data_IF_807211905842
#
_entry.id   IF_807211905842
#
_cell.length_a   1.000
_cell.length_b   1.000
_cell.length_c   1.000
_cell.angle_alpha   90.00
_cell.angle_beta   90.00
_cell.angle_gamma   90.00
#
_symmetry.space_group_name_H-M   'P 1'
#
loop_
_entity.id
_entity.type
_entity.pdbx_description
1 polymer ?
#
# COMPACT_ATOMS: atom_id res chain seq x y z
N UNK A 1 -1.99 13.14 -6.71
CA UNK A 1 -1.15 12.10 -6.38
C UNK A 1 -2.32 11.01 -5.12
N UNK A 2 -2.27 11.72 -4.06
CA UNK A 2 -3.02 11.10 -3.20
C UNK A 2 -4.21 10.67 -3.33
N UNK A 3 -5.53 10.31 -4.75
CA UNK A 3 -6.45 10.13 -4.67
C UNK A 3 -5.74 8.69 -5.69
N UNK A 4 -4.63 8.69 -6.33
CA UNK A 4 -4.04 7.67 -6.97
C UNK A 4 -3.59 6.49 -5.93
N UNK A 5 -2.53 7.05 -4.65
CA UNK A 5 -2.56 6.23 -3.37
C UNK A 5 -3.83 5.95 -3.25
N UNK A 6 -4.98 6.35 -2.55
CA UNK A 6 -6.36 5.35 -2.11
C UNK A 6 -6.51 4.68 -2.87
N UNK A 7 -7.00 4.76 -4.66
CA UNK A 7 -7.39 4.26 -5.84
C UNK A 7 -6.31 2.77 -5.26
N UNK A 8 -4.85 2.56 -5.31
CA UNK A 8 -4.17 1.20 -5.53
C UNK A 8 -4.15 0.82 -4.11
N UNK A 9 -4.57 1.72 -3.00
CA UNK A 9 -4.90 0.92 -1.71
C UNK A 9 -6.02 0.43 -1.57
N UNK A 10 -7.29 0.66 -2.68
CA UNK A 10 -8.53 -0.09 -2.77
C UNK A 10 -8.31 -1.11 -3.54
N UNK A 11 -7.72 -1.16 -4.79
CA UNK A 11 -7.65 -2.12 -5.07
C UNK A 11 -6.42 -3.52 -4.49
N UNK A 12 -6.04 -2.89 -3.58
CA UNK A 12 -5.19 -4.21 -3.40
C UNK A 12 -6.34 -5.00 -1.78
N UNK A 13 -6.83 -3.81 -0.96
CA UNK A 13 -8.12 -4.41 -0.38
C UNK A 13 -9.10 -5.25 -0.64
N UNK A 14 -9.23 -4.86 -2.06
CA UNK A 14 -10.06 -6.03 -2.83
C UNK A 14 -9.68 -7.14 -3.29
N UNK A 15 -8.51 -7.01 -3.32
CA UNK A 15 -8.36 -8.45 -3.85
C UNK A 15 -7.49 -8.87 -2.67
N UNK A 16 -7.27 -9.12 -1.22
CA UNK A 16 -7.22 -9.31 -0.17
C UNK A 16 -8.51 -10.38 0.32
N UNK A 17 -9.77 -9.14 0.11
CA UNK A 17 -11.34 -9.36 0.23
C UNK A 17 -11.54 -10.56 -0.70
N UNK A 18 -11.33 -10.80 -1.92
CA UNK A 18 -11.07 -11.54 -2.89
C UNK A 18 -10.51 -12.99 -2.62
N UNK A 19 -9.37 -12.97 -2.05
CA UNK A 19 -8.68 -14.12 -1.77
C UNK A 19 -8.86 -14.74 0.11
N UNK A 20 -9.48 -13.96 0.63
CA UNK A 20 -9.85 -14.12 2.29
C UNK A 20 -8.79 -13.99 2.54
N UNK A 21 -7.95 -12.95 2.65
CA UNK A 21 -6.50 -12.56 3.68
C UNK A 21 -7.12 -11.28 4.64
N UNK A 22 -6.97 -12.15 5.45
CA UNK A 22 -7.69 -10.84 7.09
C UNK A 22 -6.71 -10.28 7.53
N UNK A 23 -5.67 -10.60 7.32
CA UNK A 23 -3.84 -10.31 8.37
C UNK A 23 -3.71 -8.64 8.29
N UNK A 24 -3.47 -8.20 6.25
CA UNK A 24 -3.13 -7.05 6.31
C UNK A 24 -4.27 -6.57 5.88
N UNK A 25 -5.38 -6.62 5.90
CA UNK A 25 -6.43 -5.94 5.26
C UNK A 25 -7.17 -4.61 6.22
N UNK A 26 -7.12 -5.15 7.75
CA UNK A 26 -7.29 -3.57 8.91
C UNK A 26 -6.25 -2.83 8.41
N UNK A 27 -4.78 -2.87 8.39
CA UNK A 27 -3.71 -1.89 8.56
C UNK A 27 -4.12 -1.17 7.10
N UNK A 28 -4.62 -2.06 5.97
CA UNK A 28 -4.70 -1.35 4.27
C UNK A 28 -5.85 -0.27 4.90
N UNK A 29 -7.02 -1.07 5.03
CA UNK A 29 -8.27 0.11 5.36
C UNK A 29 -8.03 1.09 6.13
N UNK A 30 -7.33 1.05 7.12
CA UNK A 30 -7.24 1.91 7.66
C UNK A 30 -5.85 3.24 7.24
N UNK A 31 -4.84 2.72 6.55
CA UNK A 31 -4.56 3.61 5.69
C UNK A 31 -5.15 4.52 4.66
N UNK A 32 -6.36 3.71 4.17
CA UNK A 32 -7.15 4.05 2.79
C UNK A 32 -7.97 4.65 3.59
N UNK A 33 -8.60 5.19 4.43
CA UNK A 33 -9.38 5.61 5.57
C UNK A 33 -8.93 6.87 6.04
N UNK A 34 -7.82 6.78 6.37
CA UNK A 34 -6.91 7.93 6.73
C UNK A 34 -7.30 9.37 6.54
N UNK A 35 -7.70 10.56 6.68
CA UNK A 35 -8.16 11.99 6.27
C UNK A 35 -7.80 12.85 7.41
N UNK A 36 -7.22 12.30 8.43
CA UNK A 36 -6.71 13.15 9.64
C UNK A 36 -5.11 13.60 9.49
N UNK A 37 -4.48 12.80 8.92
CA UNK A 37 -3.00 12.76 9.37
C UNK A 37 -2.58 13.88 8.61
N UNK A 38 -1.42 14.28 8.35
CA UNK A 38 -1.15 15.29 7.31
C UNK A 38 -0.39 14.28 6.69
N UNK A 39 -0.15 15.00 5.03
CA UNK A 39 0.22 14.25 3.83
C UNK A 39 1.56 13.62 4.07
N UNK A 40 2.39 14.08 4.55
CA UNK A 40 3.73 13.60 5.13
C UNK A 40 3.97 12.55 5.94
N UNK A 41 2.88 12.49 7.20
CA UNK A 41 2.98 11.23 8.26
C UNK A 41 2.16 10.33 7.46
N UNK A 42 0.67 10.38 6.77
CA UNK A 42 0.31 9.68 5.76
C UNK A 42 0.95 8.90 4.92
N UNK A 43 1.90 9.30 4.49
CA UNK A 43 2.97 8.89 3.60
C UNK A 43 4.07 7.76 4.48
N UNK A 44 4.85 8.63 5.28
CA UNK A 44 5.82 7.69 6.03
C UNK A 44 5.03 6.80 6.49
N UNK A 45 3.69 6.30 7.04
CA UNK A 45 2.79 5.34 7.39
C UNK A 45 2.99 4.37 6.38
N UNK A 46 2.49 4.54 4.80
CA UNK A 46 2.51 3.83 3.75
C UNK A 46 3.65 3.17 3.58
N UNK A 47 5.11 4.33 3.78
CA UNK A 47 6.35 3.68 3.29
C UNK A 47 6.50 2.72 4.25
N UNK A 48 6.30 2.32 6.04
CA UNK A 48 6.49 1.39 6.53
C UNK A 48 5.87 0.30 6.29
N UNK A 49 4.99 0.38 5.58
CA UNK A 49 4.51 -0.93 4.87
C UNK A 49 5.65 -1.77 4.52
N UNK A 50 6.72 -1.08 3.38
CA UNK A 50 7.97 -1.77 2.80
C UNK A 50 9.09 -2.08 3.53
N UNK A 51 8.95 -2.33 4.66
CA UNK A 51 10.31 -2.69 5.89
C UNK A 51 10.23 -3.61 6.71
N UNK A 52 11.08 -4.22 7.06
CA UNK A 52 11.05 -4.79 8.39
C UNK A 52 11.04 -6.74 7.88
N UNK A 53 11.16 -7.26 8.97
CA UNK A 53 10.46 -9.16 8.62
C UNK A 53 9.21 -9.42 8.68
N UNK A 54 8.73 -9.80 7.51
CA UNK A 54 7.26 -10.08 7.86
C UNK A 54 6.19 -9.42 7.26
N UNK A 55 6.95 -8.20 6.77
CA UNK A 55 6.51 -6.94 5.98
C UNK A 55 5.64 -7.08 4.71
N UNK A 56 4.53 -6.12 4.64
CA UNK A 56 3.68 -6.31 3.47
C UNK A 56 4.39 -7.06 2.22
N UNK A 57 5.66 -6.63 1.94
CA UNK A 57 6.36 -7.18 0.51
C UNK A 57 6.49 -8.82 1.09
N UNK A 58 6.63 -9.72 2.18
CA UNK A 58 6.88 -10.51 2.48
C UNK A 58 5.58 -11.36 2.37
N UNK A 59 4.74 -10.89 2.42
CA UNK A 59 3.42 -11.58 2.26
C UNK A 59 3.02 -12.47 0.68
N UNK A 60 2.60 -13.54 0.99
CA UNK A 60 2.48 -14.33 -0.21
C UNK A 60 0.85 -14.79 -0.06
N UNK A 61 -0.16 -14.83 -0.77
CA UNK A 61 -1.66 -14.96 -0.71
C UNK A 61 -1.67 -16.28 -1.22
N UNK A 62 -2.22 -17.23 -0.32
CA UNK A 62 -3.00 -18.46 -0.48
C UNK A 62 -3.95 -18.69 -0.20
N UNK A 63 -4.78 -19.77 -1.04
CA UNK A 63 -6.33 -19.91 -0.29
C UNK A 63 -5.86 -21.64 -0.39
N UNK A 64 -6.31 -21.90 0.90
CA UNK A 64 -7.03 -23.52 0.97
C UNK A 64 -5.51 -24.42 1.01
N UNK A 65 -4.23 -23.50 1.26
CA UNK A 65 -3.17 -23.87 1.60
C UNK A 65 -2.06 -24.37 -0.02
N UNK A 66 -3.17 -23.38 -1.19
CA UNK A 66 -2.30 -23.59 -2.45
C UNK A 66 -2.14 -21.80 -2.50
N UNK A 67 -0.91 -21.37 -3.66
CA UNK A 67 -0.22 -20.61 -3.92
C UNK A 67 -1.44 -19.89 -4.74
N UNK A 68 -1.79 -18.71 -4.84
CA UNK A 68 -2.63 -17.85 -5.72
C UNK A 68 -2.02 -17.73 -6.80
N UNK A 69 -1.33 -17.75 -7.73
CA UNK A 69 -0.27 -17.22 -8.31
C UNK A 69 -0.50 -15.82 -8.87
N UNK A 70 -1.73 -16.00 -9.99
CA UNK A 70 -2.51 -14.85 -10.58
C UNK A 70 -2.49 -13.32 -9.59
N UNK A 71 -3.17 -13.82 -8.14
CA UNK A 71 -3.60 -12.82 -7.23
C UNK A 71 -1.97 -12.33 -7.27
N UNK A 72 -1.06 -13.00 -6.45
CA UNK A 72 0.19 -13.18 -6.04
C UNK A 72 0.86 -11.71 -7.08
N UNK A 73 1.07 -12.59 -8.58
CA UNK A 73 1.25 -11.63 -9.69
C UNK A 73 0.91 -10.17 -9.54
N UNK A 74 -0.55 -9.84 -9.70
CA UNK A 74 -0.88 -8.51 -9.22
C UNK A 74 -0.89 -7.86 -8.31
N UNK A 75 -0.15 -8.31 -7.01
CA UNK A 75 -0.33 -7.88 -5.80
C UNK A 75 1.01 -7.53 -5.57
N UNK A 76 2.19 -8.02 -6.80
CA UNK A 76 2.84 -7.33 -6.97
C UNK A 76 3.63 -6.33 -7.65
N UNK A 77 2.88 -6.03 -8.78
CA UNK A 77 2.64 -5.34 -9.69
C UNK A 77 1.88 -3.99 -9.03
N UNK A 78 0.71 -4.37 -8.14
CA UNK A 78 0.16 -3.20 -7.06
C UNK A 78 1.16 -2.86 -5.81
N UNK A 79 2.01 -3.66 -5.54
CA UNK A 79 3.34 -2.89 -4.39
C UNK A 79 4.14 -2.13 -5.08
N UNK A 80 4.07 -2.67 -6.48
CA UNK A 80 5.38 -1.60 -7.50
C UNK A 80 4.84 -0.24 -7.08
N UNK A 81 3.71 -0.26 -7.47
CA UNK A 81 3.09 1.00 -7.84
C UNK A 81 2.32 2.05 -6.59
N UNK A 82 2.07 1.26 -5.44
CA UNK A 82 2.37 1.91 -4.69
C UNK A 82 3.65 2.59 -3.90
N UNK A 83 4.32 1.46 -4.21
CA UNK A 83 5.53 2.50 -3.95
C UNK A 83 6.49 3.32 -4.28
N UNK A 84 6.50 2.99 -6.02
CA UNK A 84 6.72 4.60 -6.33
C UNK A 84 5.96 5.63 -6.41
N UNK A 85 4.31 5.49 -6.40
CA UNK A 85 3.83 6.53 -6.32
C UNK A 85 3.75 7.70 -4.63
N UNK A 86 3.89 6.47 -4.00
CA UNK A 86 4.65 6.68 -2.80
C UNK A 86 5.36 7.94 -2.70
N UNK A 87 6.77 7.47 -3.28
CA UNK A 87 8.09 8.12 -3.12
C UNK A 87 7.49 8.81 -4.28
N UNK A 88 7.33 9.35 -5.08
CA UNK A 88 6.69 10.82 -6.06
C UNK A 88 5.91 11.90 -5.36
N UNK A 89 5.55 10.95 -4.59
CA UNK A 89 4.70 12.48 -3.73
C UNK A 89 5.50 13.02 -2.65
N UNK A 90 5.93 11.63 -1.97
CA UNK A 90 7.40 12.50 -0.98
C UNK A 90 8.24 13.29 -1.39
N UNK A 91 8.87 13.68 -2.71
CA UNK A 91 9.50 14.50 -3.12
C UNK A 91 8.96 14.96 -3.73
N UNK A 92 8.19 15.85 -4.04
CA UNK A 92 6.95 16.63 -4.78
C UNK A 92 6.48 17.75 -3.51
N UNK A 93 6.12 16.84 -2.59
CA UNK A 93 5.84 17.75 -0.91
C UNK A 93 7.41 18.28 -0.69
N UNK A 94 8.29 17.33 -0.85
CA UNK A 94 9.51 18.70 -0.06
C UNK A 94 9.97 19.19 -0.52
N UNK A 95 9.71 19.68 -2.33
CA UNK A 95 10.11 20.50 -3.37
C UNK A 95 9.38 22.00 -3.04
N UNK A 96 8.40 21.58 -2.73
CA UNK A 96 6.92 22.73 -2.52
C UNK A 96 7.47 23.60 -1.11
N UNK A 97 8.24 22.89 -0.52
CA UNK A 97 8.73 23.78 1.24
C UNK A 97 10.02 24.16 0.52
N UNK A 98 11.02 24.13 -0.02
CA UNK A 98 12.03 24.07 -0.55
C UNK A 98 11.64 26.23 -1.32
N UNK A 99 10.49 26.23 -2.20
CA UNK A 99 10.41 27.39 -2.95
C UNK A 99 9.41 28.33 -1.95
N UNK A 100 9.31 27.94 -1.02
CA UNK A 100 8.66 29.00 0.04
C UNK A 100 10.00 29.62 0.94
#
# INVERSE_FOLDING_TARGET
MEKELRKILLEIIELFEFVGETGWIITLKRLYADNVSSPKDWLREIKGLFGGMGSFTDLVLMRNGIICIDENNRLDQLRDRLYNRMVQFFVELNNSEKSQ
#
